data_IF_891554873324
#
_entry.id   IF_891554873324
#
_cell.length_a   1.000
_cell.length_b   1.000
_cell.length_c   1.000
_cell.angle_alpha   90.00
_cell.angle_beta   90.00
_cell.angle_gamma   90.00
#
_symmetry.space_group_name_H-M   'P 1'
#
loop_
_entity.id
_entity.type
_entity.pdbx_description
1 polymer ?
#
# COMPACT_ATOMS: atom_id res chain seq x y z
N UNK A 1 -21.09 -10.68 -3.94
CA UNK A 1 -21.02 -9.71 -3.72
C UNK A 1 -19.68 -8.99 -3.80
N UNK A 2 -18.51 -9.46 -3.38
CA UNK A 2 -16.82 -8.74 -3.98
C UNK A 2 -16.81 -8.28 -5.09
N UNK A 3 -17.64 -8.78 -6.22
CA UNK A 3 -17.65 -8.20 -7.67
C UNK A 3 -18.25 -6.91 -7.88
N UNK A 4 -18.88 -6.44 -7.37
CA UNK A 4 -19.83 -5.29 -7.24
C UNK A 4 -18.74 -4.07 -6.48
N UNK A 5 -17.95 -4.43 -5.41
CA UNK A 5 -17.33 -3.62 -4.94
C UNK A 5 -16.31 -3.17 -5.47
N UNK A 6 -15.29 -3.99 -6.49
CA UNK A 6 -14.46 -3.77 -7.19
C UNK A 6 -14.81 -2.84 -8.70
N UNK A 7 -15.96 -2.92 -9.24
CA UNK A 7 -16.89 -2.15 -9.92
C UNK A 7 -16.64 -1.04 -9.70
N UNK A 8 -17.35 -0.39 -8.19
CA UNK A 8 -17.83 0.85 -7.60
C UNK A 8 -16.37 1.74 -7.82
N UNK A 9 -15.37 0.83 -7.51
CA UNK A 9 -14.00 1.66 -7.25
C UNK A 9 -13.99 1.65 -8.47
N UNK A 10 -13.84 0.68 -9.94
CA UNK A 10 -13.06 1.44 -10.81
C UNK A 10 -13.92 2.07 -11.83
N UNK A 11 -15.23 3.03 -11.14
CA UNK A 11 -16.19 3.54 -11.54
C UNK A 11 -15.79 5.03 -11.13
N UNK A 12 -15.54 5.02 -9.73
CA UNK A 12 -15.13 6.60 -9.21
C UNK A 12 -13.40 6.90 -9.69
N UNK A 13 -12.50 6.04 -10.24
CA UNK A 13 -11.50 6.11 -10.89
C UNK A 13 -11.41 6.82 -12.23
N UNK A 14 -12.18 6.44 -13.26
CA UNK A 14 -13.02 6.95 -14.28
C UNK A 14 -13.38 8.79 -14.66
N UNK A 15 -14.48 8.53 -13.62
CA UNK A 15 -14.90 9.82 -13.70
C UNK A 15 -14.16 11.15 -13.36
N UNK A 16 -12.72 10.97 -12.71
CA UNK A 16 -12.18 12.13 -12.67
C UNK A 16 -11.14 12.59 -13.49
N UNK A 17 -10.97 11.96 -14.95
CA UNK A 17 -10.75 11.91 -16.03
C UNK A 17 -10.90 12.38 -17.67
N UNK A 18 -12.10 13.31 -17.06
CA UNK A 18 -13.03 13.91 -18.42
C UNK A 18 -12.55 15.51 -17.98
N UNK A 19 -11.19 16.27 -18.23
CA UNK A 19 -10.83 16.95 -18.13
C UNK A 19 -11.33 17.96 -19.44
N UNK A 20 -11.88 18.42 -19.68
CA UNK A 20 -12.60 19.67 -21.04
C UNK A 20 -11.08 20.10 -21.81
N UNK A 21 -11.07 19.77 -23.02
CA UNK A 21 -10.16 20.56 -23.61
C UNK A 21 -11.36 21.75 -24.61
N UNK A 22 -11.51 22.83 -23.79
CA UNK A 22 -12.34 24.16 -24.72
C UNK A 22 -10.98 24.10 -25.86
N UNK A 23 -11.85 24.22 -27.25
CA UNK A 23 -10.66 24.46 -28.23
C UNK A 23 -11.81 25.86 -28.63
N UNK A 24 -11.34 26.88 -28.31
CA UNK A 24 -11.98 28.05 -28.72
C UNK A 24 -11.34 28.46 -30.13
N UNK A 25 -12.62 28.86 -31.40
CA UNK A 25 -11.92 29.16 -32.73
C UNK A 25 -11.40 30.62 -32.63
N UNK A 26 -10.35 30.90 -33.12
CA UNK A 26 -9.44 31.70 -33.93
C UNK A 26 -10.81 33.12 -34.22
N UNK A 27 -10.41 33.90 -34.20
CA UNK A 27 -11.17 35.13 -34.65
C UNK A 27 -9.66 36.18 -34.78
N UNK A 28 -9.02 36.80 -35.78
CA UNK A 28 -8.42 37.75 -36.06
C UNK A 28 -9.34 38.88 -35.87
N UNK A 29 -8.59 40.16 -35.10
CA UNK A 29 -8.58 41.42 -35.27
C UNK A 29 -7.76 42.24 -34.76
N UNK A 30 -6.74 43.40 -35.28
CA UNK A 30 -5.43 44.11 -35.08
C UNK A 30 -6.18 44.78 -33.99
N UNK A 31 -4.91 45.31 -33.14
CA UNK A 31 -4.45 46.39 -32.82
C UNK A 31 -4.43 46.92 -31.37
N UNK A 32 -3.61 47.33 -31.06
CA UNK A 32 -2.97 48.46 -29.48
C UNK A 32 -2.53 47.87 -28.72
N UNK A 33 -1.44 47.62 -28.33
CA UNK A 33 -0.43 47.80 -27.08
C UNK A 33 -1.14 48.40 -25.37
N UNK A 34 -0.73 47.05 -24.80
CA UNK A 34 -1.14 47.54 -23.49
C UNK A 34 -0.22 46.31 -22.97
N UNK A 35 1.14 46.54 -22.99
CA UNK A 35 2.27 45.58 -22.39
C UNK A 35 2.07 45.38 -20.84
N UNK A 36 0.69 44.64 -20.31
CA UNK A 36 0.40 44.14 -18.98
C UNK A 36 1.50 43.10 -18.60
N UNK A 37 2.75 43.45 -18.10
CA UNK A 37 3.73 42.22 -17.95
C UNK A 37 3.24 41.86 -16.82
N UNK A 38 2.10 41.11 -16.44
CA UNK A 38 2.07 39.79 -15.38
C UNK A 38 3.20 39.17 -14.81
N UNK A 39 3.64 39.74 -13.04
CA UNK A 39 4.61 39.21 -13.03
C UNK A 39 4.42 37.85 -12.93
N UNK A 40 5.11 37.04 -13.97
CA UNK A 40 5.59 35.72 -13.72
C UNK A 40 5.93 35.68 -12.00
N UNK A 41 5.70 34.91 -10.96
CA UNK A 41 5.94 34.80 -9.75
C UNK A 41 6.48 33.07 -9.70
N UNK A 42 7.26 32.84 -10.83
CA UNK A 42 8.45 31.86 -10.75
C UNK A 42 9.09 32.18 -9.40
N UNK A 43 8.52 31.70 -8.20
CA UNK A 43 8.77 30.87 -6.81
C UNK A 43 9.45 30.28 -7.18
N UNK A 44 11.06 30.34 -7.58
CA UNK A 44 12.39 30.01 -7.19
C UNK A 44 12.24 29.34 -5.91
N UNK A 45 11.88 28.44 -5.48
CA UNK A 45 12.02 27.31 -4.38
C UNK A 45 12.96 26.92 -4.23
N UNK A 46 13.59 27.89 -3.29
CA UNK A 46 15.17 27.33 -3.21
C UNK A 46 15.37 26.13 -2.51
N UNK A 47 16.56 25.48 -3.41
CA UNK A 47 16.77 23.77 -4.11
C UNK A 47 16.77 23.26 -2.43
N UNK A 48 15.53 22.67 -2.06
CA UNK A 48 16.21 22.83 -0.15
C UNK A 48 15.96 21.16 -0.91
N UNK A 49 17.29 20.92 -0.06
CA UNK A 49 18.09 19.09 0.21
C UNK A 49 16.98 18.48 0.53
N UNK A 50 15.81 19.06 1.90
CA UNK A 50 15.05 18.42 2.69
C UNK A 50 13.37 18.99 2.29
N UNK A 51 12.81 18.88 1.31
CA UNK A 51 11.05 19.21 1.40
C UNK A 51 10.26 19.21 2.09
N UNK A 52 10.11 17.42 2.89
CA UNK A 52 9.00 17.33 3.82
C UNK A 52 8.97 16.21 4.24
N UNK A 53 8.55 16.27 5.07
CA UNK A 53 8.27 14.68 6.10
C UNK A 53 6.63 14.10 5.61
N UNK A 54 6.47 13.11 5.04
CA UNK A 54 4.85 12.67 4.94
C UNK A 54 4.62 11.63 6.13
N UNK A 55 3.36 11.79 6.99
CA UNK A 55 3.01 10.36 7.22
C UNK A 55 2.01 10.10 6.73
N UNK A 56 1.27 8.89 6.23
CA UNK A 56 0.47 8.01 6.03
C UNK A 56 0.01 6.81 6.54
N UNK A 57 -1.37 6.59 6.32
CA UNK A 57 -2.53 5.42 6.90
C UNK A 57 -2.73 4.52 5.52
N UNK A 58 -3.09 3.18 5.89
CA UNK A 58 -3.67 2.62 4.89
C UNK A 58 -5.12 2.25 5.03
N UNK A 59 -5.90 2.87 4.13
CA UNK A 59 -7.64 2.81 4.80
C UNK A 59 -7.67 1.27 4.06
N UNK A 60 -7.48 0.49 3.31
CA UNK A 60 -7.60 -0.91 2.68
C UNK A 60 -7.59 -1.81 3.42
N UNK A 61 -6.42 -1.78 4.43
CA UNK A 61 -6.01 -2.89 5.71
C UNK A 61 -7.32 -2.53 6.64
N UNK A 62 -7.90 -1.48 6.85
CA UNK A 62 -8.63 -1.12 7.69
C UNK A 62 -9.88 -1.63 7.44
N UNK A 63 -10.46 -1.29 6.42
CA UNK A 63 -11.45 -1.67 5.84
C UNK A 63 -12.15 -3.39 5.36
N UNK A 64 -10.66 -4.03 4.98
CA UNK A 64 -10.57 -5.34 5.30
C UNK A 64 -10.43 -6.15 6.18
N UNK A 65 -10.34 -5.35 7.23
CA UNK A 65 -10.14 -6.16 8.47
C UNK A 65 -11.69 -6.47 9.13
N UNK A 66 -12.39 -5.46 8.77
CA UNK A 66 -14.29 -5.66 9.13
C UNK A 66 -14.73 -6.76 8.34
N UNK A 67 -14.30 -7.24 6.94
CA UNK A 67 -15.33 -7.74 5.55
C UNK A 67 -14.75 -9.20 5.62
N UNK A 68 -13.64 -9.51 6.52
CA UNK A 68 -12.33 -10.96 5.69
C UNK A 68 -11.86 -11.17 6.84
N UNK A 69 -11.47 -12.97 7.07
CA UNK A 69 -10.88 -13.40 7.88
C UNK A 69 -9.52 -12.24 8.52
N UNK A 70 -8.82 -11.86 7.51
CA UNK A 70 -7.78 -11.50 7.41
C UNK A 70 -7.38 -9.46 7.37
N UNK A 71 -7.06 -8.95 8.55
CA UNK A 71 -6.59 -7.53 8.43
C UNK A 71 -5.37 -7.12 8.81
N UNK A 72 -4.67 -6.08 8.47
CA UNK A 72 -3.47 -5.22 8.21
C UNK A 72 -3.81 -4.09 8.46
N UNK A 73 -3.14 -3.34 9.47
CA UNK A 73 -3.13 -2.03 9.40
C UNK A 73 -1.58 -1.26 9.44
N UNK A 74 -1.72 -0.54 8.73
CA UNK A 74 -0.11 -0.09 8.76
C UNK A 74 -0.19 1.33 8.24
N UNK A 75 1.04 1.83 9.01
CA UNK A 75 1.48 3.26 9.03
C UNK A 75 3.16 3.11 7.92
N UNK A 76 2.96 4.73 7.35
CA UNK A 76 4.00 5.24 6.42
C UNK A 76 4.45 6.15 6.93
N UNK A 77 6.09 5.98 7.22
CA UNK A 77 6.59 7.69 7.15
C UNK A 77 7.67 7.85 6.11
N UNK A 78 7.58 8.77 5.31
CA UNK A 78 8.36 9.29 4.30
C UNK A 78 8.77 10.12 3.91
N UNK A 79 10.00 10.56 3.81
CA UNK A 79 10.92 11.70 3.56
C UNK A 79 10.81 12.30 2.18
N UNK A 80 10.63 13.49 1.81
CA UNK A 80 10.83 13.89 0.43
C UNK A 80 12.26 14.55 0.37
N UNK A 81 13.02 14.14 -0.46
CA UNK A 81 14.50 14.87 -0.34
C UNK A 81 14.38 14.91 -2.18
N UNK A 82 14.44 16.82 -2.09
CA UNK A 82 14.33 17.22 -3.61
C UNK A 82 13.67 16.97 -4.93
N UNK A 83 12.06 16.18 -4.26
CA UNK A 83 11.15 16.21 -4.81
C UNK A 83 11.29 14.58 -5.91
N UNK A 84 12.38 14.09 -5.96
CA UNK A 84 12.81 12.80 -6.45
C UNK A 84 13.14 11.93 -6.06
N UNK A 85 13.58 11.71 -4.49
CA UNK A 85 14.11 10.52 -3.69
C UNK A 85 13.21 10.63 -2.85
N UNK A 86 12.26 9.50 -2.04
CA UNK A 86 11.45 9.08 -1.55
C UNK A 86 11.89 7.91 -0.67
N UNK A 87 12.43 8.11 0.99
CA UNK A 87 12.75 6.78 1.60
C UNK A 87 11.63 7.03 2.23
N UNK A 88 11.40 5.52 2.72
CA UNK A 88 10.18 5.38 3.33
C UNK A 88 10.28 4.16 4.43
N UNK A 89 9.88 4.24 5.72
CA UNK A 89 9.60 3.34 6.53
C UNK A 89 8.12 2.97 7.08
N UNK A 90 7.54 1.72 6.89
CA UNK A 90 6.42 1.23 7.07
C UNK A 90 6.34 0.49 8.31
N UNK A 91 5.46 0.93 9.15
CA UNK A 91 4.99 -0.23 10.50
C UNK A 91 3.86 -0.77 10.28
N UNK A 92 2.87 -2.29 10.68
CA UNK A 92 2.03 -2.05 10.69
C UNK A 92 1.80 -3.79 11.52
N UNK A 93 0.53 -3.79 11.69
CA UNK A 93 0.31 -4.94 12.44
C UNK A 93 -0.66 -5.75 11.47
N UNK A 94 -0.26 -7.64 11.30
CA UNK A 94 -1.18 -8.04 10.27
C UNK A 94 -1.75 -9.14 11.47
N UNK A 95 -3.35 -9.35 11.37
CA UNK A 95 -3.82 -10.77 11.91
C UNK A 95 -4.40 -11.46 11.10
N UNK A 96 -4.66 -12.57 11.34
CA UNK A 96 -5.20 -13.45 10.37
C UNK A 96 -6.36 -14.50 11.58
N UNK A 97 -7.72 -15.28 11.29
CA UNK A 97 -7.89 -15.88 11.75
C UNK A 97 -9.27 -16.87 11.03
N UNK A 98 -8.69 -17.77 10.99
CA UNK A 98 -9.27 -18.75 9.05
C UNK A 98 -9.32 -20.01 9.86
N UNK A 99 -10.63 -20.31 9.96
CA UNK A 99 -11.53 -21.69 9.57
C UNK A 99 -11.71 -22.38 8.56
N UNK A 100 -11.12 -23.55 8.09
CA UNK A 100 -11.37 -24.29 7.01
C UNK A 100 -12.59 -25.06 6.65
N UNK A 101 -13.85 -25.15 6.35
CA UNK A 101 -14.70 -25.75 6.69
C UNK A 101 -14.90 -27.17 6.23
N UNK A 102 -13.58 -26.97 4.97
CA UNK A 102 -13.50 -28.68 4.67
C UNK A 102 -12.69 -29.74 5.26
N UNK A 103 -11.57 -29.00 5.77
CA UNK A 103 -10.79 -29.98 6.91
C UNK A 103 -10.69 -29.15 8.54
N UNK A 104 -11.48 -28.43 8.76
CA UNK A 104 -11.60 -28.76 10.53
C UNK A 104 -10.56 -28.00 10.91
N UNK A 105 -9.40 -27.33 10.24
CA UNK A 105 -8.39 -26.87 10.57
C UNK A 105 -8.25 -25.47 10.82
N UNK A 106 -8.18 -24.94 12.25
CA UNK A 106 -8.57 -23.14 12.56
C UNK A 106 -7.01 -22.94 12.70
N UNK A 107 -6.74 -21.90 12.12
CA UNK A 107 -5.76 -20.91 11.72
C UNK A 107 -5.66 -19.92 12.53
N UNK A 108 -4.38 -19.33 13.59
CA UNK A 108 -4.81 -18.02 13.81
C UNK A 108 -3.24 -17.34 14.23
N UNK A 109 -2.80 -15.74 13.60
CA UNK A 109 -1.91 -15.26 13.84
C UNK A 109 -2.24 -13.91 14.18
N UNK A 110 -1.49 -13.32 14.71
CA UNK A 110 -1.28 -11.65 14.61
C UNK A 110 0.11 -11.52 15.20
N UNK A 111 0.52 -10.18 14.63
CA UNK A 111 1.97 -9.79 14.95
C UNK A 111 1.88 -8.20 13.85
N UNK A 112 3.19 -7.49 14.81
CA UNK A 112 3.55 -6.32 13.75
C UNK A 112 4.56 -6.85 12.90
N UNK A 113 4.87 -6.39 11.98
CA UNK A 113 5.78 -6.38 10.63
C UNK A 113 6.10 -5.04 10.29
N UNK A 114 7.41 -4.96 9.51
CA UNK A 114 8.03 -3.37 9.81
C UNK A 114 8.58 -4.11 7.64
N UNK A 115 8.64 -2.76 6.95
CA UNK A 115 9.11 -2.49 5.74
C UNK A 115 10.27 -1.74 5.76
N UNK A 116 11.26 -1.00 5.30
CA UNK A 116 11.79 -0.35 4.77
C UNK A 116 12.33 -0.23 3.37
N UNK A 117 12.31 1.07 2.33
CA UNK A 117 12.72 1.07 1.53
C UNK A 117 12.90 2.13 0.74
N UNK A 118 12.58 2.78 -0.94
CA UNK A 118 12.84 4.05 -1.15
C UNK A 118 12.26 3.81 -2.13
N UNK A 119 11.15 5.12 -2.79
CA UNK A 119 10.42 5.35 -3.67
C UNK A 119 11.04 6.46 -4.64
N UNK A 120 10.98 6.61 -5.99
CA UNK A 120 11.60 7.52 -7.00
C UNK A 120 10.55 8.50 -7.55
N UNK A 121 10.13 9.61 -7.77
CA UNK A 121 9.34 10.26 -8.16
C UNK A 121 9.77 10.43 -9.46
N UNK A 122 9.26 9.59 -10.81
CA UNK A 122 9.67 9.73 -12.02
C UNK A 122 8.86 10.80 -13.01
N UNK A 123 8.02 11.52 -12.31
CA UNK A 123 7.65 12.34 -13.13
C UNK A 123 8.64 13.43 -13.26
N UNK A 124 8.37 14.08 -14.81
CA UNK A 124 9.68 15.02 -15.36
C UNK A 124 9.17 16.67 -14.67
N UNK A 125 8.29 17.02 -13.84
CA UNK A 125 7.73 17.66 -13.27
C UNK A 125 7.91 17.64 -11.81
N UNK A 126 8.80 17.50 -10.82
CA UNK A 126 9.04 17.30 -9.28
C UNK A 126 8.46 17.69 -8.31
N UNK A 127 7.64 19.24 -8.75
CA UNK A 127 6.99 19.87 -7.86
C UNK A 127 5.09 19.93 -8.37
N UNK A 128 5.26 19.29 -8.65
CA UNK A 128 3.41 18.79 -8.77
C UNK A 128 2.55 18.94 -7.97
N UNK A 129 1.39 19.21 -7.80
CA UNK A 129 0.55 18.63 -7.30
C UNK A 129 0.19 17.24 -7.22
N UNK A 130 0.46 16.14 -7.72
CA UNK A 130 0.82 14.84 -8.40
C UNK A 130 1.90 14.05 -8.17
N UNK A 131 2.46 13.08 -7.87
CA UNK A 131 3.29 12.28 -7.83
C UNK A 131 3.03 11.11 -8.53
N UNK A 132 4.27 10.36 -9.50
CA UNK A 132 4.39 9.25 -9.96
C UNK A 132 5.82 7.97 -9.38
N UNK A 133 5.63 7.46 -8.46
CA UNK A 133 6.59 6.22 -8.18
C UNK A 133 6.89 5.64 -8.18
N UNK A 134 8.30 5.06 -8.50
CA UNK A 134 8.40 3.53 -8.58
C UNK A 134 9.54 3.24 -7.16
N UNK A 135 9.29 2.41 -6.85
CA UNK A 135 10.09 1.93 -5.80
C UNK A 135 10.29 0.57 -5.25
N UNK A 136 11.24 0.34 -4.50
CA UNK A 136 11.67 -0.91 -4.06
C UNK A 136 11.80 -1.11 -2.46
N UNK A 137 10.96 -2.19 -1.76
CA UNK A 137 10.99 -2.54 -0.32
C UNK A 137 10.85 -3.79 0.13
N UNK A 138 11.63 -3.64 1.32
CA UNK A 138 11.98 -4.76 2.41
C UNK A 138 11.21 -5.58 3.17
N UNK A 139 10.49 -6.45 3.46
CA UNK A 139 9.96 -6.50 4.27
C UNK A 139 10.09 -7.58 5.23
N UNK A 140 9.88 -7.40 6.73
CA UNK A 140 10.36 -8.90 7.71
C UNK A 140 9.16 -8.56 8.44
N UNK A 141 8.77 -10.00 8.97
CA UNK A 141 7.84 -9.97 10.02
C UNK A 141 8.18 -11.15 10.83
N UNK A 142 8.16 -11.09 12.27
CA UNK A 142 8.98 -12.53 13.11
C UNK A 142 7.01 -12.43 13.86
N UNK A 143 6.36 -13.59 13.76
CA UNK A 143 4.95 -14.19 13.97
C UNK A 143 4.91 -15.32 14.49
N UNK A 144 4.57 -15.36 15.55
CA UNK A 144 3.92 -17.04 16.29
C UNK A 144 2.32 -17.27 15.70
N UNK A 145 2.44 -18.09 14.80
CA UNK A 145 0.67 -19.00 14.79
C UNK A 145 0.52 -20.15 15.16
N UNK A 146 -0.99 -20.16 15.56
CA UNK A 146 -1.67 -21.62 15.57
C UNK A 146 -2.37 -21.99 15.04
N UNK A 147 -1.61 -23.28 14.67
CA UNK A 147 -2.85 -24.55 13.92
C UNK A 147 -3.20 -25.37 15.00
N UNK A 148 -4.50 -25.59 14.92
CA UNK A 148 -5.56 -26.49 15.27
C UNK A 148 -6.32 -27.52 14.49
N UNK A 149 -5.33 -28.51 14.53
CA UNK A 149 -6.21 -29.64 13.32
C UNK A 149 -6.97 -31.18 14.37
N UNK A 150 -7.64 -31.21 13.63
CA UNK A 150 -8.79 -32.71 14.25
C UNK A 150 -8.03 -33.70 14.01
N UNK A 151 -7.76 -34.38 15.12
CA UNK A 151 -7.10 -35.44 14.99
C UNK A 151 -8.58 -36.60 15.55
N UNK A 152 -8.58 -37.73 14.86
CA UNK A 152 -9.71 -38.87 15.05
C UNK A 152 -9.27 -39.50 16.24
N UNK A 153 -9.32 -40.21 17.07
CA UNK A 153 -8.73 -41.18 17.69
C UNK A 153 -9.12 -42.62 17.40
N UNK A 154 -8.30 -43.49 17.75
CA UNK A 154 -8.70 -45.41 17.45
C UNK A 154 -10.06 -45.57 18.04
N UNK A 155 -10.85 -44.68 19.06
CA UNK A 155 -12.16 -45.01 19.54
C UNK A 155 -13.08 -44.03 18.66
N UNK A 156 -12.83 -42.98 17.97
CA UNK A 156 -13.83 -42.62 17.28
C UNK A 156 -14.16 -41.38 17.71
N UNK A 157 -13.35 -40.70 18.30
CA UNK A 157 -13.42 -39.94 19.33
C UNK A 157 -12.60 -38.19 18.73
N UNK A 158 -13.29 -37.56 18.53
CA UNK A 158 -12.58 -36.36 17.77
C UNK A 158 -11.79 -35.26 19.02
N UNK A 159 -10.09 -35.40 18.39
CA UNK A 159 -9.26 -34.50 19.59
C UNK A 159 -9.12 -33.25 18.82
N UNK A 160 -8.83 -31.94 19.12
CA UNK A 160 -7.91 -31.27 18.39
C UNK A 160 -6.10 -31.03 19.03
N UNK A 161 -5.22 -31.52 18.22
CA UNK A 161 -3.92 -31.30 18.25
C UNK A 161 -3.60 -29.75 18.14
N UNK A 162 -3.15 -28.98 19.44
CA UNK A 162 -2.83 -27.40 19.04
C UNK A 162 -1.32 -27.13 18.82
N UNK A 163 -0.69 -26.79 17.83
CA UNK A 163 0.50 -26.73 17.57
C UNK A 163 0.76 -24.84 17.45
N UNK A 164 1.58 -24.78 18.55
CA UNK A 164 2.07 -22.78 18.22
C UNK A 164 3.88 -23.13 17.76
N UNK A 165 3.74 -22.47 16.30
CA UNK A 165 5.14 -22.32 15.78
C UNK A 165 5.66 -20.65 15.92
N UNK A 166 6.49 -20.62 15.54
CA UNK A 166 7.32 -19.35 15.84
C UNK A 166 7.87 -19.11 13.97
N UNK A 167 7.79 -18.16 12.91
CA UNK A 167 8.36 -17.78 11.99
C UNK A 167 8.64 -16.76 11.75
N UNK A 168 9.92 -16.55 11.21
CA UNK A 168 11.02 -15.39 10.17
C UNK A 168 10.38 -15.25 8.71
N UNK A 169 9.99 -14.14 8.21
CA UNK A 169 9.55 -14.04 7.03
C UNK A 169 10.18 -12.97 6.56
N UNK A 170 10.32 -12.99 5.41
CA UNK A 170 10.87 -11.98 4.47
C UNK A 170 10.96 -11.92 3.08
N UNK A 171 10.79 -10.89 2.87
CA UNK A 171 10.34 -10.14 1.55
C UNK A 171 11.13 -9.17 0.86
N UNK A 172 11.17 -9.12 -0.76
CA UNK A 172 10.73 -7.82 -1.74
C UNK A 172 9.70 -7.11 -2.07
N UNK A 173 9.31 -5.85 -2.08
CA UNK A 173 8.89 -5.50 -3.28
C UNK A 173 8.80 -4.37 -3.77
N UNK A 174 8.53 -4.96 -4.74
CA UNK A 174 8.31 -3.05 -5.64
C UNK A 174 7.31 -2.76 -5.79
N UNK A 175 7.09 -1.40 -5.57
CA UNK A 175 5.59 -0.78 -5.70
C UNK A 175 5.58 0.30 -6.82
N UNK A 176 4.86 0.82 -7.22
CA UNK A 176 4.21 1.49 -8.33
C UNK A 176 3.26 2.31 -7.61
N UNK A 177 3.43 4.00 -7.08
CA UNK A 177 2.36 4.55 -6.44
C UNK A 177 1.94 5.83 -7.51
N UNK A 178 1.28 6.17 -7.25
CA UNK A 178 0.49 7.61 -7.62
C UNK A 178 -0.20 8.35 -6.24
N UNK A 179 0.23 9.60 -6.21
CA UNK A 179 0.03 10.08 -4.88
C UNK A 179 -0.53 11.69 -5.58
N UNK A 180 -1.90 12.14 -5.05
CA UNK A 180 -2.79 13.72 -5.37
C UNK A 180 -2.59 14.06 -4.34
N UNK A 181 -2.23 15.64 -4.13
CA UNK A 181 -2.75 16.43 -3.43
C UNK A 181 -3.99 16.68 -3.23
N UNK A 182 -4.90 16.51 -2.61
CA UNK A 182 -6.14 16.80 -2.15
C UNK A 182 -6.69 18.29 -1.49
N UNK A 183 -5.88 18.67 -0.51
CA UNK A 183 -5.99 19.88 -0.14
C UNK A 183 -4.93 20.23 1.19
N UNK A 184 -4.90 21.15 0.91
CA UNK A 184 -3.77 21.93 1.89
C UNK A 184 -2.17 21.28 1.80
N UNK A 185 -1.76 20.25 3.62
CA UNK A 185 -1.04 18.88 3.19
C UNK A 185 -1.46 17.61 3.13
N UNK A 186 -2.95 17.66 3.33
CA UNK A 186 -3.54 15.86 2.36
C UNK A 186 -3.08 16.05 1.32
N UNK A 187 -2.58 14.45 1.23
CA UNK A 187 -2.35 13.86 0.20
C UNK A 187 -3.34 12.73 -0.04
N UNK A 188 -3.88 11.81 -1.10
CA UNK A 188 -4.59 10.81 -1.17
C UNK A 188 -3.79 9.62 -2.21
N UNK A 189 -4.10 8.62 -2.21
CA UNK A 189 -2.96 8.26 -3.06
C UNK A 189 -3.67 6.60 -3.55
N UNK A 190 -3.11 5.75 -4.20
CA UNK A 190 -2.73 4.42 -4.26
C UNK A 190 -1.33 3.70 -4.56
N UNK A 191 -1.58 2.41 -4.41
CA UNK A 191 -0.01 1.49 -4.96
C UNK A 191 -0.20 0.80 -5.33
N UNK A 192 0.02 0.04 -6.52
CA UNK A 192 0.17 -1.58 -7.05
C UNK A 192 1.78 -2.18 -6.35
N UNK A 193 1.37 -3.21 -5.76
CA UNK A 193 2.88 -3.94 -4.99
C UNK A 193 3.17 -5.20 -5.65
N UNK A 194 4.18 -5.26 -5.91
CA UNK A 194 4.43 -6.71 -6.56
C UNK A 194 5.13 -7.44 -5.42
N UNK A 195 4.78 -8.21 -4.07
CA UNK A 195 5.86 -8.64 -3.46
C UNK A 195 6.01 -10.45 -3.99
N UNK A 196 7.35 -10.30 -3.41
CA UNK A 196 8.20 -11.25 -3.82
C UNK A 196 8.96 -11.94 -2.19
N UNK A 197 8.37 -13.40 -1.60
CA UNK A 197 9.48 -14.27 -0.98
C UNK A 197 10.75 -14.30 -1.29
N UNK A 198 11.39 -14.16 0.20
CA UNK A 198 12.87 -13.75 -0.41
C UNK A 198 13.49 -14.80 1.01
N UNK A 199 12.41 -15.07 1.79
CA UNK A 199 13.32 -16.31 2.66
C UNK A 199 11.87 -15.94 3.85
N UNK A 200 11.84 -17.62 4.14
CA UNK A 200 10.88 -17.74 5.32
C UNK A 200 12.10 -19.34 6.42
N UNK A 201 11.60 -18.89 8.05
CA UNK A 201 12.39 -20.15 8.25
C UNK A 201 11.53 -21.13 8.16
N UNK A 202 11.79 -22.05 8.56
CA UNK A 202 11.59 -24.24 8.45
C UNK A 202 10.75 -23.66 10.07
N UNK A 203 9.72 -24.71 9.52
CA UNK A 203 8.62 -24.84 10.55
C UNK A 203 8.10 -26.25 10.32
N UNK A 204 7.09 -27.17 11.04
CA UNK A 204 7.04 -28.51 10.61
C UNK A 204 5.60 -28.44 10.39
N UNK A 205 4.95 -27.14 10.39
CA UNK A 205 3.66 -26.75 9.75
C UNK A 205 3.64 -25.75 9.09
N UNK A 206 3.12 -25.51 7.48
CA UNK A 206 3.12 -24.58 6.59
C UNK A 206 2.22 -23.20 7.58
N UNK A 207 2.71 -22.59 7.75
CA UNK A 207 2.07 -20.94 7.43
C UNK A 207 1.58 -20.87 6.25
N UNK A 208 -0.13 -20.51 6.65
CA UNK A 208 -0.60 -19.91 5.56
C UNK A 208 -1.14 -18.58 5.37
N UNK A 209 -0.45 -17.85 6.90
CA UNK A 209 -0.85 -15.88 6.23
C UNK A 209 0.36 -15.86 7.46
N UNK A 210 1.49 -14.83 6.35
CA UNK A 210 2.38 -14.15 7.17
C UNK A 210 2.19 -12.33 6.70
N UNK A 211 2.07 -12.46 8.55
CA UNK A 211 1.75 -10.62 8.44
C UNK A 211 2.44 -9.54 7.96
N UNK A 212 1.87 -8.47 7.16
CA UNK A 212 2.56 -7.66 5.99
C UNK A 212 2.88 -8.12 4.55
N UNK A 213 2.62 -9.76 4.59
CA UNK A 213 3.28 -10.13 2.94
C UNK A 213 1.60 -11.05 2.67
N UNK A 214 0.62 -11.39 3.47
CA UNK A 214 -0.48 -12.06 3.19
C UNK A 214 -0.18 -13.65 2.79
N UNK A 215 -0.69 -14.27 2.26
CA UNK A 215 -0.84 -15.85 2.00
C UNK A 215 0.84 -16.14 1.86
N UNK A 216 1.22 -16.97 2.59
CA UNK A 216 2.89 -17.37 2.97
C UNK A 216 2.85 -18.55 2.08
N UNK A 217 1.54 -19.25 1.26
CA UNK A 217 2.09 -20.23 0.48
C UNK A 217 2.45 -19.81 -0.56
N UNK A 218 2.07 -18.24 -1.15
CA UNK A 218 2.78 -18.03 -2.80
C UNK A 218 3.90 -17.43 -2.55
N UNK A 219 4.68 -17.46 -3.72
CA UNK A 219 5.92 -17.09 -3.79
C UNK A 219 5.57 -16.08 -3.86
N UNK A 220 5.06 -15.06 -4.60
CA UNK A 220 4.69 -14.08 -5.14
C UNK A 220 3.15 -13.52 -4.93
N UNK A 221 2.99 -12.52 -4.60
CA UNK A 221 1.45 -11.95 -4.88
C UNK A 221 1.71 -10.45 -5.48
N UNK A 222 0.24 -9.86 -6.11
CA UNK A 222 -0.18 -8.85 -6.49
C UNK A 222 -0.90 -7.99 -5.53
N UNK A 223 -0.44 -7.01 -5.40
CA UNK A 223 -1.70 -6.01 -3.98
C UNK A 223 -1.67 -4.66 -4.91
N UNK A 224 -3.36 -4.55 -4.57
CA UNK A 224 -3.41 -2.90 -4.31
C UNK A 224 -3.94 -1.87 -2.85
N UNK A 225 -2.95 -0.82 -2.71
CA UNK A 225 -3.33 -0.16 -1.43
C UNK A 225 -3.81 1.13 -1.75
N UNK A 226 -4.62 1.21 -0.87
CA UNK A 226 -5.42 2.88 -0.64
C UNK A 226 -4.84 3.77 0.15
N UNK A 227 -4.14 5.06 0.53
CA UNK A 227 -3.74 5.49 1.34
C UNK A 227 -3.85 6.87 1.38
N UNK A 228 -3.77 7.68 3.09
CA UNK A 228 -4.06 8.95 2.94
C UNK A 228 -2.73 9.53 3.32
N UNK A 229 -2.57 10.46 3.77
CA UNK A 229 -1.07 11.25 4.15
C UNK A 229 -1.24 12.41 4.19
N UNK A 230 -0.34 13.19 5.19
CA UNK A 230 -0.19 14.19 5.27
C UNK A 230 1.18 14.47 5.36
N UNK A 231 1.61 15.64 4.63
CA UNK A 231 2.98 16.51 4.69
C UNK A 231 2.85 18.03 5.14
N UNK A 232 3.81 17.52 5.99
CA UNK A 232 4.88 18.40 7.54
C UNK A 232 5.89 18.77 6.60
#
# INVERSE_FOLDING_TARGET
MMRYLLVLFLSIAVSTASAQVDVEPNRHDADSTMTAQMPSTTRHRANRFFEGLSLGVDIVGIVMDRVTYKGEYQAALQANIKGKILPVIELGYGKANREDDDTGVHYKTKSPFGRIGCDFNILRNKHDDYRLTVGLRYGLSSFDFDTSTPVEDELGKMSYELVTEKMTFQWAELVLGVDAKVAGPLHMGWSLRLRKKVSASDCTKPAIYAPGYGDATQNSRFMVLYFVSVEI
#
